data_IF_760839054316
#
_entry.id   IF_760839054316
#
_cell.length_a   1.000
_cell.length_b   1.000
_cell.length_c   1.000
_cell.angle_alpha   90.00
_cell.angle_beta   90.00
_cell.angle_gamma   90.00
#
_symmetry.space_group_name_H-M   'P 1'
#
loop_
_entity.id
_entity.type
_entity.pdbx_description
1 polymer ?
#
# COMPACT_ATOMS: atom_id res chain seq x y z
N UNK A 1 23.78 17.91 -0.55
CA UNK A 1 23.85 16.86 -1.19
C UNK A 1 24.34 15.86 0.04
N UNK A 2 23.36 14.93 0.15
CA UNK A 2 23.06 13.67 0.82
C UNK A 2 22.37 12.43 0.05
N UNK A 3 22.43 11.84 -1.02
CA UNK A 3 21.31 10.89 -2.12
C UNK A 3 20.69 10.27 -0.67
N UNK A 4 19.81 10.36 -0.58
CA UNK A 4 18.69 9.10 0.26
C UNK A 4 18.98 8.13 -0.26
N UNK A 5 19.52 7.38 0.31
CA UNK A 5 19.20 5.81 0.22
C UNK A 5 17.82 5.22 0.10
N UNK A 6 17.26 5.61 -1.19
CA UNK A 6 15.34 4.83 -1.14
C UNK A 6 15.83 3.25 -0.70
N UNK A 7 15.32 2.72 0.32
CA UNK A 7 15.28 2.02 0.97
C UNK A 7 14.46 0.67 0.13
N UNK A 8 15.05 -0.45 -0.63
CA UNK A 8 14.00 -1.33 -1.64
C UNK A 8 14.06 -2.52 -1.32
N UNK A 9 12.70 -3.39 -1.07
CA UNK A 9 12.32 -4.82 -1.19
C UNK A 9 11.77 -5.11 -2.45
N UNK A 10 12.36 -6.30 -2.92
CA UNK A 10 11.63 -6.78 -3.74
C UNK A 10 10.79 -8.29 -3.25
N UNK A 11 9.85 -8.75 -3.18
CA UNK A 11 9.06 -10.31 -3.11
C UNK A 11 8.45 -10.90 -3.83
N UNK A 12 8.79 -12.38 -3.66
CA UNK A 12 7.95 -12.92 -4.98
C UNK A 12 6.68 -13.71 -4.19
N UNK A 13 5.64 -13.30 -4.69
CA UNK A 13 4.19 -13.19 -3.80
C UNK A 13 3.75 -14.81 -4.64
N UNK A 14 3.42 -15.88 -4.22
CA UNK A 14 2.95 -16.74 -5.23
C UNK A 14 1.40 -16.98 -5.03
N UNK A 15 0.57 -16.41 -3.90
CA UNK A 15 -0.87 -17.29 -3.67
C UNK A 15 -1.14 -15.10 -2.81
N UNK A 16 -2.72 -15.60 -2.94
CA UNK A 16 -3.48 -15.07 -2.31
C UNK A 16 -3.18 -14.40 -0.83
N UNK A 17 -2.75 -15.69 -0.08
CA UNK A 17 -2.13 -15.71 1.09
C UNK A 17 -1.20 -14.93 1.21
N UNK A 18 0.19 -15.16 0.33
CA UNK A 18 1.23 -14.54 0.32
C UNK A 18 1.37 -13.05 0.71
N UNK A 19 0.38 -12.74 -0.34
CA UNK A 19 -0.36 -11.25 -0.18
C UNK A 19 -0.89 -10.82 1.09
N UNK A 20 -1.52 -11.47 1.11
CA UNK A 20 -2.04 -10.59 2.51
C UNK A 20 -1.04 -10.77 3.55
N UNK A 21 -0.57 -12.37 3.80
CA UNK A 21 0.70 -11.76 4.92
C UNK A 21 1.69 -11.04 4.49
N UNK A 22 1.83 -10.76 3.21
CA UNK A 22 3.15 -9.97 3.30
C UNK A 22 2.47 -7.96 3.44
N UNK A 23 0.79 -8.03 3.94
CA UNK A 23 0.59 -7.32 4.02
C UNK A 23 0.42 -6.79 5.55
N UNK A 24 0.36 -8.10 6.64
CA UNK A 24 0.07 -8.19 7.64
C UNK A 24 1.93 -7.86 7.98
N UNK A 25 2.37 -8.58 7.52
CA UNK A 25 4.38 -8.05 7.73
C UNK A 25 4.64 -6.43 7.79
N UNK A 26 4.20 -5.75 6.82
CA UNK A 26 3.95 -4.70 6.21
C UNK A 26 3.33 -3.60 6.92
N UNK A 27 2.26 -3.71 7.91
CA UNK A 27 1.66 -3.21 9.17
C UNK A 27 2.56 -3.23 10.12
N UNK A 28 3.72 -4.29 10.65
CA UNK A 28 4.39 -3.64 11.50
C UNK A 28 5.15 -2.64 11.17
N UNK A 29 5.45 -2.35 10.21
CA UNK A 29 6.66 -0.70 10.00
C UNK A 29 5.67 0.22 9.88
N UNK A 30 4.27 0.22 9.86
CA UNK A 30 3.46 1.52 9.69
C UNK A 30 2.82 1.80 11.06
N UNK A 31 3.17 3.53 11.29
CA UNK A 31 2.76 4.40 12.38
C UNK A 31 1.68 5.03 11.76
N UNK A 32 0.50 6.06 12.39
CA UNK A 32 -0.10 6.84 12.60
C UNK A 32 0.72 8.34 11.55
N UNK A 33 0.01 8.74 10.00
CA UNK A 33 0.61 9.72 9.36
C UNK A 33 1.34 8.88 8.30
N UNK A 34 1.63 7.52 7.99
CA UNK A 34 2.37 6.87 6.78
C UNK A 34 1.02 7.22 5.76
N UNK A 35 1.68 7.30 5.03
CA UNK A 35 1.38 7.14 3.36
C UNK A 35 1.67 5.76 2.56
N UNK A 36 0.72 4.93 2.01
CA UNK A 36 1.50 4.24 1.18
C UNK A 36 0.38 4.26 -0.04
N UNK A 37 1.48 4.23 -1.16
CA UNK A 37 0.99 4.36 -2.41
C UNK A 37 0.64 2.87 -3.37
N UNK A 38 0.17 2.31 -3.36
CA UNK A 38 -0.07 1.25 -4.37
C UNK A 38 -0.49 1.57 -5.84
N UNK A 39 0.34 0.68 -6.22
CA UNK A 39 0.24 0.45 -7.94
C UNK A 39 0.53 -0.91 -8.88
N UNK A 40 -0.12 -0.96 -9.52
CA UNK A 40 -0.29 -2.60 -10.51
C UNK A 40 -1.76 -2.27 -11.25
N UNK A 41 -1.45 -3.20 -12.41
CA UNK A 41 -2.73 -3.79 -12.55
C UNK A 41 -3.91 -3.71 -12.39
N UNK A 42 -5.16 -3.59 -13.05
CA UNK A 42 -6.52 -4.40 -12.87
C UNK A 42 -6.45 -5.99 -11.89
N UNK A 43 -6.69 -6.06 -10.67
CA UNK A 43 -6.52 -7.64 -10.44
C UNK A 43 -5.02 -7.92 -10.15
N UNK A 44 -4.10 -7.18 -10.29
CA UNK A 44 -2.75 -7.60 -9.46
C UNK A 44 -2.38 -7.89 -7.96
N UNK A 45 -3.67 -7.44 -7.33
CA UNK A 45 -3.79 -7.57 -5.91
C UNK A 45 -3.90 -6.81 -4.89
N UNK A 46 -3.74 -5.33 -4.84
CA UNK A 46 -3.91 -4.09 -4.05
C UNK A 46 -4.56 -4.26 -3.42
N UNK A 47 -5.80 -4.40 -3.32
CA UNK A 47 -7.19 -5.06 -2.54
C UNK A 47 -6.53 -6.50 -1.30
N UNK A 48 -6.26 -7.11 -2.07
CA UNK A 48 -5.77 -8.46 -0.83
C UNK A 48 -4.39 -7.99 0.16
N UNK A 49 -3.47 -7.30 -0.55
CA UNK A 49 -2.64 -6.25 -0.30
C UNK A 49 -2.93 -5.61 1.25
N UNK A 50 -3.95 -4.93 1.06
CA UNK A 50 -4.86 -3.86 2.19
C UNK A 50 -5.50 -4.43 2.92
N UNK A 51 -6.38 -5.63 2.68
CA UNK A 51 -6.98 -7.04 3.68
C UNK A 51 -6.09 -7.17 5.09
N UNK A 52 -4.36 -7.74 3.99
CA UNK A 52 -3.82 -8.00 5.32
C UNK A 52 -3.47 -6.76 6.18
N UNK A 53 -3.31 -5.69 5.18
CA UNK A 53 -2.92 -4.36 5.95
C UNK A 53 -3.83 -4.07 7.35
N UNK A 54 -4.85 -4.25 6.79
CA UNK A 54 -6.21 -3.86 7.67
C UNK A 54 -6.24 -5.20 8.75
N UNK A 55 -5.55 -6.50 8.42
CA UNK A 55 -5.97 -7.27 9.59
C UNK A 55 -4.57 -7.46 10.28
N UNK A 56 -3.09 -6.71 9.76
CA UNK A 56 -2.19 -6.43 10.90
C UNK A 56 -2.31 -5.18 11.58
N UNK A 57 -3.10 -4.28 11.12
CA UNK A 57 -3.28 -2.81 11.77
C UNK A 57 -4.69 -3.26 12.71
N UNK A 58 -5.01 -4.30 12.78
CA UNK A 58 -6.57 -4.47 14.34
C UNK A 58 -7.65 -3.78 13.72
N UNK A 59 -8.15 -3.29 12.55
CA UNK A 59 -8.53 -2.46 12.07
C UNK A 59 -10.34 -3.23 11.76
N UNK A 60 -11.39 -2.70 12.29
CA UNK A 60 -12.69 -3.03 12.14
C UNK A 60 -13.16 -3.41 10.93
N UNK A 61 -13.63 -4.47 10.88
CA UNK A 61 -14.67 -5.12 9.70
C UNK A 61 -13.46 -5.09 9.04
N UNK A 62 -14.60 -5.57 7.32
CA UNK A 62 -13.46 -6.71 6.14
C UNK A 62 -13.29 -5.37 5.55
N UNK A 63 -11.82 -4.85 5.29
CA UNK A 63 -11.32 -4.27 3.91
C UNK A 63 -11.69 -4.77 2.33
N UNK A 64 -12.78 -3.93 1.90
CA UNK A 64 -12.84 -4.17 0.41
C UNK A 64 -12.41 -2.84 -0.31
N UNK A 65 -12.44 -3.18 -1.74
CA UNK A 65 -11.99 -1.83 -2.43
C UNK A 65 -12.78 -0.89 -2.41
N UNK A 66 -12.98 0.37 -2.45
CA UNK A 66 -14.13 1.29 -2.49
C UNK A 66 -14.61 1.56 -3.65
N UNK A 67 -14.85 0.40 -4.27
CA UNK A 67 -15.27 0.70 -5.98
C UNK A 67 -16.60 1.45 -6.35
N UNK A 68 -16.96 2.10 -5.07
CA UNK A 68 -18.10 2.79 -5.69
C UNK A 68 -17.90 4.17 -4.47
N UNK A 69 -16.89 4.21 -3.93
CA UNK A 69 -16.70 5.27 -3.04
C UNK A 69 -15.54 5.62 -3.07
N UNK A 70 -15.18 7.08 -2.84
CA UNK A 70 -13.95 7.62 -2.83
C UNK A 70 -12.41 7.02 -1.68
N UNK A 71 -13.25 7.00 -0.62
CA UNK A 71 -12.33 6.46 0.79
C UNK A 71 -13.68 5.94 1.69
N UNK A 72 -12.84 4.42 2.47
CA UNK A 72 -13.68 3.96 3.41
C UNK A 72 -12.64 4.13 4.58
N UNK A 73 -13.09 4.80 5.69
CA UNK A 73 -12.32 4.41 7.06
C UNK A 73 -12.52 3.35 8.10
N UNK A 74 -11.12 2.21 8.12
CA UNK A 74 -11.37 1.47 9.66
C UNK A 74 -11.16 1.84 10.45
N UNK A 75 -12.11 1.99 11.84
CA UNK A 75 -11.53 2.10 12.64
C UNK A 75 -10.86 1.45 13.39
N UNK A 76 -10.15 1.67 14.20
CA UNK A 76 -8.89 0.63 15.02
C UNK A 76 -10.01 0.13 16.40
N UNK A 77 -9.43 -1.49 16.42
CA UNK A 77 -9.74 -2.03 17.36
C UNK A 77 -8.53 -2.39 18.50
N UNK A 78 -7.97 -1.40 18.46
CA UNK A 78 -6.76 -2.22 19.39
C UNK A 78 -6.05 -0.88 20.17
N UNK A 79 -6.41 0.48 19.65
CA UNK A 79 -6.11 1.45 19.89
C UNK A 79 -5.03 2.02 19.46
N UNK A 80 -4.64 1.21 17.94
CA UNK A 80 -3.49 1.40 17.23
C UNK A 80 -4.17 2.83 15.69
N UNK A 81 -3.37 2.87 14.68
CA UNK A 81 -3.71 3.89 13.96
C UNK A 81 -5.43 3.47 13.21
N UNK A 82 -6.19 4.00 12.22
CA UNK A 82 -7.09 3.96 11.68
C UNK A 82 -6.54 3.65 10.50
N UNK A 83 -7.25 2.47 9.69
CA UNK A 83 -6.98 2.54 8.06
C UNK A 83 -8.01 3.56 7.39
N UNK A 84 -7.12 4.08 6.01
CA UNK A 84 -7.69 4.89 5.40
C UNK A 84 -7.49 4.48 4.33
N UNK A 85 -8.46 3.85 3.15
CA UNK A 85 -8.50 3.12 1.86
C UNK A 85 -9.26 4.21 1.23
N UNK A 86 -8.56 4.48 -0.21
CA UNK A 86 -8.72 5.59 -0.61
C UNK A 86 -8.55 4.69 -2.42
N UNK A 87 -9.31 5.32 -3.20
CA UNK A 87 -9.00 4.47 -4.79
C UNK A 87 -9.14 5.76 -5.43
N UNK A 88 -7.75 6.19 -5.75
CA UNK A 88 -7.40 7.64 -6.61
C UNK A 88 -7.53 7.62 -8.23
N UNK A 89 -8.36 6.01 -8.60
CA UNK A 89 -9.11 6.20 -10.11
C UNK A 89 -10.41 7.41 -9.81
N UNK A 90 -10.74 7.11 -8.50
CA UNK A 90 -12.49 7.58 -8.94
C UNK A 90 -12.26 9.23 -8.16
N UNK A 91 -10.98 9.50 -8.09
CA UNK A 91 -10.48 11.07 -7.58
C UNK A 91 -10.41 11.60 -8.65
N UNK A 92 -11.44 12.19 -9.68
CA UNK A 92 -11.97 13.04 -10.92
C UNK A 92 -11.55 14.60 -10.19
N UNK A 93 -11.60 14.99 -9.03
CA UNK A 93 -11.00 16.73 -8.80
C UNK A 93 -9.97 16.79 -8.00
N UNK A 94 -9.01 15.30 -8.23
CA UNK A 94 -7.42 15.42 -7.47
C UNK A 94 -7.69 15.85 -6.10
N UNK A 95 -6.58 16.10 -5.48
CA UNK A 95 -6.75 16.57 -4.02
C UNK A 95 -7.85 17.24 -3.06
N UNK A 96 -8.15 18.60 -4.20
CA UNK A 96 -9.28 19.16 -3.76
C UNK A 96 -10.63 17.98 -2.87
N UNK A 97 -10.85 16.94 -3.83
CA UNK A 97 -11.98 16.13 -3.44
C UNK A 97 -11.63 15.27 -1.95
N UNK A 98 -9.91 15.52 -1.53
CA UNK A 98 -9.87 14.84 -0.69
C UNK A 98 -9.69 15.40 0.88
N UNK A 99 -9.92 16.89 0.23
CA UNK A 99 -10.63 17.91 1.80
C UNK A 99 -12.03 18.13 1.62
N UNK A 100 -12.72 17.81 0.45
CA UNK A 100 -14.25 17.62 0.53
C UNK A 100 -15.03 16.53 1.33
N UNK A 101 -13.83 15.55 1.76
CA UNK A 101 -13.78 14.19 2.28
C UNK A 101 -13.75 14.04 3.55
N UNK A 102 -13.12 15.60 4.66
CA UNK A 102 -12.32 15.87 5.53
C UNK A 102 -11.66 14.59 6.01
N UNK A 103 -10.95 14.22 4.70
CA UNK A 103 -9.63 13.14 4.72
C UNK A 103 -8.60 13.81 5.71
N UNK A 104 -8.03 14.67 4.92
CA UNK A 104 -6.99 15.66 5.56
C UNK A 104 -6.75 15.37 6.99
N UNK A 105 -8.02 15.74 7.79
CA UNK A 105 -7.98 15.79 8.81
C UNK A 105 -7.66 14.57 9.78
N UNK A 106 -8.10 13.77 8.99
CA UNK A 106 -7.61 12.10 9.67
C UNK A 106 -6.37 11.59 8.92
N UNK A 107 -5.23 12.23 8.50
CA UNK A 107 -4.23 11.26 7.44
C UNK A 107 -3.72 11.88 9.03
N UNK A 108 -2.93 12.22 10.25
CA UNK A 108 -2.24 12.41 10.47
C UNK A 108 -2.09 11.27 11.83
N UNK A 109 -3.69 10.94 12.18
CA UNK A 109 -3.74 9.78 13.01
C UNK A 109 -4.38 7.92 12.43
N UNK A 110 -4.27 8.32 10.89
CA UNK A 110 -4.37 7.18 10.31
C UNK A 110 -3.26 6.61 9.50
N UNK A 111 -2.95 5.43 8.96
CA UNK A 111 -2.26 4.77 7.91
C UNK A 111 -3.21 4.96 6.80
N UNK A 112 -2.94 5.77 5.87
CA UNK A 112 -3.88 5.74 4.34
C UNK A 112 -3.24 4.86 3.15
N UNK A 113 -3.54 4.19 2.64
CA UNK A 113 -3.55 3.65 1.63
C UNK A 113 -4.09 4.42 0.59
N UNK A 114 -3.70 4.21 -0.60
CA UNK A 114 -4.35 5.00 -1.63
C UNK A 114 -3.92 4.02 -2.90
N UNK A 115 -5.26 3.46 -3.27
CA UNK A 115 -5.03 2.87 -4.96
C UNK A 115 -4.66 3.75 -5.41
N UNK A 116 -3.65 3.08 -7.17
CA UNK A 116 -3.78 4.05 -8.20
C UNK A 116 -3.32 5.85 -7.93
N UNK A 117 -2.42 6.12 -7.02
CA UNK A 117 -2.18 7.10 -6.51
C UNK A 117 -1.27 7.84 -7.51
N UNK A 118 -0.11 6.83 -8.32
CA UNK A 118 0.82 7.44 -8.64
C UNK A 118 0.37 8.41 -10.10
N UNK A 119 0.98 9.63 -9.59
CA UNK A 119 0.69 10.96 -10.43
C UNK A 119 -0.39 12.29 -10.05
N UNK A 120 -0.86 11.33 -9.15
CA UNK A 120 -2.04 12.13 -8.08
C UNK A 120 -2.15 12.72 -7.30
N UNK A 121 -0.94 11.74 -6.07
CA UNK A 121 -1.39 12.32 -4.71
C UNK A 121 -0.02 11.95 -3.99
N UNK A 122 1.08 12.17 -4.47
CA UNK A 122 2.55 12.47 -4.59
C UNK A 122 2.92 13.51 -3.49
N UNK A 123 1.97 14.52 -4.13
CA UNK A 123 2.05 16.01 -2.94
C UNK A 123 1.74 16.05 -1.63
N UNK A 124 0.71 14.74 -1.44
CA UNK A 124 0.16 14.65 -0.06
C UNK A 124 1.61 14.39 1.31
N UNK A 125 2.48 14.33 0.65
CA UNK A 125 3.33 13.78 1.97
C UNK A 125 4.70 13.43 0.97
N UNK A 126 5.78 14.37 1.49
CA UNK A 126 7.50 13.63 1.27
C UNK A 126 7.51 12.30 1.57
N UNK A 127 7.23 12.02 2.59
CA UNK A 127 7.43 10.84 3.34
C UNK A 127 6.38 9.78 2.75
N UNK A 128 6.96 8.52 1.92
CA UNK A 128 5.85 7.46 1.72
C UNK A 128 6.34 5.88 1.66
N UNK A 129 5.52 5.34 1.78
CA UNK A 129 5.87 3.52 1.35
C UNK A 129 5.49 4.07 -0.10
N UNK A 130 5.84 3.25 -1.03
CA UNK A 130 5.10 3.16 -2.99
C UNK A 130 5.87 1.51 -2.64
N UNK A 131 4.37 0.64 -3.53
CA UNK A 131 4.12 -0.40 -3.25
C UNK A 131 3.73 -1.10 -4.98
N UNK A 132 4.25 -1.67 -5.02
CA UNK A 132 4.42 -1.80 -7.10
C UNK A 132 3.63 -3.44 -7.21
N UNK A 133 3.12 -3.68 -7.55
CA UNK A 133 2.54 -5.06 -8.04
C UNK A 133 2.59 -5.44 -9.25
N UNK A 134 3.59 -6.24 -9.56
CA UNK A 134 3.50 -6.45 -11.04
C UNK A 134 3.78 -8.15 -11.07
N UNK A 135 3.02 -8.72 -12.39
CA UNK A 135 2.94 -10.06 -12.73
C UNK A 135 4.34 -10.61 -13.08
N UNK A 136 4.46 -11.49 -12.96
CA UNK A 136 6.11 -12.19 -12.95
C UNK A 136 5.36 -12.68 -14.78
N UNK A 137 6.30 -11.61 -15.66
CA UNK A 137 6.06 -12.28 -17.23
C UNK A 137 7.04 -13.25 -17.23
N UNK A 138 6.76 -14.71 -18.39
CA UNK A 138 7.18 -16.12 -18.54
C UNK A 138 9.18 -15.38 -19.23
N UNK A 139 10.09 -13.95 -19.09
CA UNK A 139 11.48 -13.91 -19.20
C UNK A 139 12.05 -14.42 -18.13
N UNK A 140 11.48 -14.60 -16.82
CA UNK A 140 12.48 -14.96 -15.28
C UNK A 140 12.28 -16.30 -15.12
N UNK A 141 11.27 -17.16 -15.99
CA UNK A 141 11.00 -18.49 -15.53
C UNK A 141 12.01 -19.45 -16.56
N UNK A 142 13.08 -19.57 -15.89
CA UNK A 142 13.73 -20.65 -16.27
C UNK A 142 12.73 -21.88 -16.48
N UNK A 143 12.44 -22.20 -17.51
CA UNK A 143 12.31 -23.52 -18.63
C UNK A 143 10.90 -24.37 -18.37
N UNK A 144 10.50 -23.82 -16.44
CA UNK A 144 9.56 -25.19 -16.24
C UNK A 144 8.14 -24.07 -16.74
N UNK A 145 6.93 -24.38 -16.95
CA UNK A 145 5.93 -24.07 -17.47
C UNK A 145 5.56 -23.57 -15.79
N UNK A 146 5.88 -22.81 -15.49
CA UNK A 146 6.04 -21.75 -14.36
C UNK A 146 5.23 -20.67 -13.90
N UNK A 147 3.93 -21.30 -13.32
CA UNK A 147 2.79 -20.23 -12.50
C UNK A 147 2.62 -18.99 -13.34
N UNK A 148 1.76 -18.88 -13.76
CA UNK A 148 1.31 -17.49 -14.81
C UNK A 148 0.93 -16.54 -13.32
N UNK A 149 0.65 -17.04 -12.13
CA UNK A 149 -0.01 -16.26 -11.05
C UNK A 149 0.80 -15.84 -9.79
N UNK A 150 2.05 -15.77 -10.26
CA UNK A 150 3.19 -15.44 -9.48
C UNK A 150 3.43 -13.66 -9.48
N UNK A 151 3.09 -12.79 -8.50
CA UNK A 151 3.51 -11.77 -8.19
C UNK A 151 4.70 -10.98 -7.57
N UNK A 152 5.46 -10.29 -8.38
CA UNK A 152 6.55 -9.74 -8.20
C UNK A 152 5.87 -8.08 -6.97
N UNK A 153 5.99 -7.83 -5.91
CA UNK A 153 6.08 -6.86 -5.02
C UNK A 153 6.87 -6.15 -5.21
N UNK A 154 7.32 -4.90 -5.50
CA UNK A 154 8.53 -3.81 -5.08
C UNK A 154 7.88 -3.07 -3.98
N UNK A 155 8.45 -3.07 -3.33
CA UNK A 155 8.75 -2.28 -1.50
C UNK A 155 9.41 -0.94 -1.72
N UNK A 156 9.05 0.14 -2.14
CA UNK A 156 10.52 1.36 -2.08
C UNK A 156 9.83 2.57 -0.35
N UNK A 157 10.90 3.24 -0.06
CA UNK A 157 9.97 3.76 1.18
C UNK A 157 11.55 4.81 -0.27
N UNK A 158 10.30 6.17 0.50
CA UNK A 158 10.58 7.62 -0.01
C UNK A 158 10.75 8.97 0.92
N UNK A 159 11.19 9.14 0.99
CA UNK A 159 11.69 10.72 1.82
C UNK A 159 12.35 10.19 3.76
N UNK A 160 13.03 11.14 4.20
CA UNK A 160 13.67 10.85 5.51
C UNK A 160 12.92 9.59 6.43
N UNK A 161 11.44 9.68 6.62
CA UNK A 161 10.67 8.25 7.27
C UNK A 161 11.22 7.29 7.11
N UNK A 162 11.66 7.15 6.01
CA UNK A 162 12.12 5.59 5.53
C UNK A 162 13.34 5.21 5.34
N UNK A 163 14.10 6.39 5.56
CA UNK A 163 15.36 6.12 5.72
C UNK A 163 15.89 5.14 6.27
N UNK A 164 16.95 4.28 5.85
CA UNK A 164 17.04 3.26 6.79
C UNK A 164 16.13 2.39 7.85
N UNK A 165 14.87 2.12 7.28
CA UNK A 165 14.20 1.28 7.51
C UNK A 165 14.27 0.06 7.08
N UNK A 166 14.58 -0.98 7.94
CA UNK A 166 15.02 -2.31 7.30
C UNK A 166 13.58 -2.63 6.88
N UNK A 167 13.83 -3.11 5.58
CA UNK A 167 12.52 -3.83 4.51
C UNK A 167 12.90 -5.47 4.22
N UNK A 168 14.17 -6.11 4.79
CA UNK A 168 14.38 -7.29 4.66
C UNK A 168 13.36 -8.42 5.30
N UNK A 169 12.26 -8.16 6.73
CA UNK A 169 11.43 -8.30 6.94
C UNK A 169 10.40 -8.91 6.37
N UNK A 170 10.44 -8.53 5.00
CA UNK A 170 9.17 -8.37 4.21
C UNK A 170 9.16 -9.94 3.07
N UNK A 171 10.68 -10.20 2.93
CA UNK A 171 10.72 -11.44 2.66
C UNK A 171 10.56 -12.46 3.09
#
# INVERSE_FOLDING_TARGET
>A
MNASTDTTARIAVKTAEDMRELGRRLATLLRAGDLVLLSGELGAGKTTLTRGLGEGLGVRGAVTSPTFVIARVHPSLTGGPALVHVDAYRLSGGLEEMEDLDLDVSLPESVTVVEWGDGKVEDLSEDRLRVVIERATGADADGAAGDEDVRTVTVSGVGPRWSGVDLAPLG
#
